data_IF_951846288154
#
_entry.id   IF_951846288154
#
_cell.length_a   1.000
_cell.length_b   1.000
_cell.length_c   1.000
_cell.angle_alpha   90.00
_cell.angle_beta   90.00
_cell.angle_gamma   90.00
#
_symmetry.space_group_name_H-M   'P 1'
#
loop_
_entity.id
_entity.type
_entity.pdbx_description
1 polymer ?
#
# COMPACT_ATOMS: atom_id res chain seq x y z
N UNK A 1 16.09 6.33 -13.39
CA UNK A 1 16.11 5.22 -13.26
C UNK A 1 16.95 3.68 -13.24
N UNK A 2 18.07 3.81 -13.36
CA UNK A 2 19.11 2.63 -13.67
C UNK A 2 19.90 2.79 -11.78
N UNK A 3 19.72 4.22 -11.52
CA UNK A 3 20.23 4.24 -10.38
C UNK A 3 19.70 4.03 -9.81
N UNK A 4 18.03 5.05 -9.50
CA UNK A 4 17.49 3.82 -8.64
C UNK A 4 16.79 2.52 -8.51
N UNK A 5 16.66 2.26 -9.21
CA UNK A 5 16.92 0.10 -9.57
C UNK A 5 18.75 -0.12 -8.98
N UNK A 6 18.85 0.19 -9.06
CA UNK A 6 20.53 0.03 -8.26
C UNK A 6 20.78 0.13 -6.63
N UNK A 7 20.11 1.65 -6.06
CA UNK A 7 19.33 1.83 -5.08
C UNK A 7 18.88 0.49 -4.73
N UNK A 8 17.92 0.16 -5.05
CA UNK A 8 16.75 -0.82 -4.44
C UNK A 8 17.48 -1.62 -4.01
N UNK A 9 18.01 -2.45 -5.54
CA UNK A 9 18.77 -3.78 -5.10
C UNK A 9 19.68 -3.59 -3.84
N UNK A 10 20.55 -2.74 -3.60
CA UNK A 10 21.52 -2.15 -2.37
C UNK A 10 20.47 -2.47 -1.16
N UNK A 11 19.40 -2.13 -0.88
CA UNK A 11 18.20 -2.36 0.06
C UNK A 11 17.59 -3.57 0.03
N UNK A 12 17.63 -4.21 -1.08
CA UNK A 12 16.69 -5.68 -0.72
C UNK A 12 17.49 -6.83 -0.80
N UNK A 13 18.48 -6.47 -1.58
CA UNK A 13 19.08 -7.68 -1.86
C UNK A 13 19.71 -8.38 -0.68
N UNK A 14 20.66 -7.40 0.72
CA UNK A 14 21.02 -7.72 1.93
C UNK A 14 20.19 -8.23 2.88
N UNK A 15 18.41 -7.78 2.84
CA UNK A 15 17.16 -8.31 3.29
C UNK A 15 17.40 -9.96 2.89
N UNK A 16 16.98 -10.03 1.50
CA UNK A 16 16.67 -11.41 1.20
C UNK A 16 18.26 -12.54 1.22
N UNK A 17 18.93 -12.01 1.62
CA UNK A 17 20.54 -12.74 1.68
C UNK A 17 20.31 -13.51 2.94
N UNK A 18 20.15 -12.75 3.65
CA UNK A 18 19.88 -12.70 5.26
C UNK A 18 18.92 -13.90 5.70
N UNK A 19 17.71 -13.35 5.24
CA UNK A 19 16.29 -14.45 5.14
C UNK A 19 16.71 -15.96 4.92
N UNK A 20 18.05 -15.89 3.94
CA UNK A 20 18.13 -17.27 3.14
C UNK A 20 19.23 -17.55 4.22
N UNK A 21 20.21 -17.19 4.40
CA UNK A 21 20.53 -17.92 5.92
C UNK A 21 19.82 -18.31 6.84
N UNK A 22 18.90 -17.13 7.83
CA UNK A 22 18.11 -17.65 9.03
C UNK A 22 17.43 -19.10 8.23
N UNK A 23 17.02 -19.11 7.23
CA UNK A 23 16.41 -20.29 7.12
C UNK A 23 17.21 -21.35 6.82
N UNK A 24 17.98 -21.71 6.52
CA UNK A 24 19.04 -22.52 6.49
C UNK A 24 19.77 -23.02 7.56
N UNK A 25 20.16 -22.02 8.50
CA UNK A 25 20.56 -22.80 9.72
C UNK A 25 19.17 -22.95 10.58
N UNK A 26 18.35 -22.40 10.35
CA UNK A 26 16.58 -23.30 10.68
C UNK A 26 16.69 -24.87 10.41
N UNK A 27 16.91 -25.54 9.28
CA UNK A 27 17.26 -26.60 8.46
C UNK A 27 17.64 -27.05 8.97
N UNK A 28 19.15 -26.51 9.28
CA UNK A 28 20.14 -27.37 9.74
C UNK A 28 20.00 -27.67 11.45
N UNK A 29 19.72 -26.93 12.20
CA UNK A 29 19.00 -27.21 13.33
C UNK A 29 18.03 -27.82 13.15
N UNK A 30 16.82 -28.30 12.60
CA UNK A 30 15.99 -29.50 12.14
C UNK A 30 14.55 -28.33 13.26
N UNK A 31 15.12 -27.36 12.88
CA UNK A 31 13.54 -26.57 13.49
C UNK A 31 12.86 -25.81 12.30
N UNK A 32 11.46 -25.33 12.67
CA UNK A 32 11.22 -24.84 11.40
C UNK A 32 11.38 -23.73 10.95
N UNK A 33 11.74 -23.30 10.09
CA UNK A 33 11.64 -21.95 9.03
C UNK A 33 11.04 -21.00 9.40
N UNK A 34 11.61 -19.31 9.82
CA UNK A 34 10.94 -18.62 10.14
C UNK A 34 10.07 -17.91 9.14
N UNK A 35 8.32 -17.72 8.92
CA UNK A 35 8.19 -17.21 8.10
C UNK A 35 7.73 -15.64 8.16
N UNK A 36 7.97 -14.71 7.49
CA UNK A 36 7.62 -12.96 7.30
C UNK A 36 6.29 -12.85 6.88
N UNK A 37 5.48 -12.08 7.83
CA UNK A 37 4.62 -11.34 7.20
C UNK A 37 4.98 -10.24 6.35
N UNK A 38 5.05 -9.83 5.23
CA UNK A 38 5.51 -8.61 4.13
C UNK A 38 5.48 -9.40 2.79
N UNK A 39 5.35 -8.37 1.94
CA UNK A 39 5.30 -8.86 0.43
C UNK A 39 6.53 -9.14 -0.19
N UNK A 40 7.51 -9.17 0.81
CA UNK A 40 8.85 -10.54 -0.04
C UNK A 40 8.78 -11.71 0.46
N UNK A 41 7.77 -11.91 1.61
CA UNK A 41 7.75 -13.24 1.78
C UNK A 41 6.65 -13.31 1.16
N UNK A 42 5.47 -12.83 0.69
CA UNK A 42 4.20 -12.85 -0.34
C UNK A 42 4.73 -13.10 -1.28
N UNK A 43 5.68 -12.23 -1.92
CA UNK A 43 6.22 -12.55 -3.42
C UNK A 43 6.94 -14.19 -3.72
N UNK A 44 7.78 -14.29 -3.04
CA UNK A 44 8.16 -15.74 -2.87
C UNK A 44 7.35 -16.84 -3.27
N UNK A 45 6.30 -16.85 -1.87
CA UNK A 45 5.27 -17.68 -1.51
C UNK A 45 4.57 -17.60 -2.85
N UNK A 46 4.32 -16.79 -3.50
CA UNK A 46 3.81 -16.52 -5.32
C UNK A 46 4.55 -17.12 -6.24
N UNK A 47 5.14 -16.93 -6.45
CA UNK A 47 6.55 -17.49 -7.12
C UNK A 47 6.11 -18.83 -7.51
N UNK A 48 6.00 -19.95 -6.45
CA UNK A 48 6.31 -21.15 -6.34
C UNK A 48 7.22 -22.42 -6.39
N UNK A 49 8.32 -20.88 -6.64
CA UNK A 49 9.42 -21.65 -6.82
C UNK A 49 10.11 -21.31 -8.42
N UNK A 50 8.91 -20.37 -8.95
CA UNK A 50 9.41 -19.86 -10.35
C UNK A 50 10.61 -18.67 -10.05
N UNK A 51 11.58 -18.58 -11.13
CA UNK A 51 12.22 -17.77 -10.98
C UNK A 51 11.75 -16.15 -11.34
N UNK A 52 12.15 -15.19 -10.12
CA UNK A 52 11.63 -14.05 -10.34
C UNK A 52 12.65 -12.75 -9.81
N UNK A 53 12.77 -11.51 -10.45
CA UNK A 53 13.58 -9.80 -9.86
C UNK A 53 13.15 -9.77 -8.45
N UNK A 54 13.02 -10.14 -6.93
CA UNK A 54 12.40 -9.35 -6.29
C UNK A 54 12.69 -8.13 -5.99
N UNK A 55 13.44 -7.43 -6.32
CA UNK A 55 14.01 -6.15 -6.82
C UNK A 55 12.38 -5.38 -7.56
N UNK A 56 12.69 -6.12 -9.06
CA UNK A 56 11.55 -5.48 -9.24
C UNK A 56 10.27 -5.66 -9.12
N UNK A 57 9.99 -6.85 -8.71
CA UNK A 57 8.67 -6.87 -7.64
C UNK A 57 8.12 -6.29 -7.08
N UNK A 58 8.91 -5.63 -6.10
CA UNK A 58 8.86 -4.72 -4.83
C UNK A 58 8.68 -3.50 -5.67
N UNK A 59 9.46 -2.71 -6.37
CA UNK A 59 9.37 -1.58 -6.73
C UNK A 59 8.10 -1.34 -7.75
N UNK A 60 7.88 -2.53 -8.39
CA UNK A 60 6.37 -2.61 -8.89
C UNK A 60 5.25 -1.95 -7.95
N UNK A 61 5.34 -3.30 -7.27
CA UNK A 61 3.81 -3.42 -5.91
C UNK A 61 4.14 -1.85 -4.99
N UNK A 62 5.35 -0.76 -5.02
CA UNK A 62 5.26 0.11 -4.48
C UNK A 62 5.23 1.22 -5.40
N UNK A 63 5.52 1.39 -6.52
CA UNK A 63 5.10 2.21 -7.48
C UNK A 63 3.03 2.13 -7.90
N UNK A 64 2.69 1.07 -7.77
CA UNK A 64 1.18 0.86 -8.11
C UNK A 64 0.32 1.51 -6.05
N UNK A 65 1.10 0.93 -5.25
CA UNK A 65 0.54 1.53 -3.82
C UNK A 65 0.50 3.06 -4.00
N UNK A 66 2.18 3.58 -3.98
CA UNK A 66 1.79 4.73 -3.92
C UNK A 66 0.88 6.06 -4.76
N UNK A 67 1.15 5.79 -5.94
CA UNK A 67 0.50 6.90 -7.13
C UNK A 67 -0.92 7.00 -7.07
N UNK A 68 -1.68 5.51 -6.54
CA UNK A 68 -3.00 5.85 -6.90
C UNK A 68 -3.78 6.12 -5.05
N UNK A 69 -3.18 6.05 -4.10
CA UNK A 69 -2.86 6.50 -3.04
C UNK A 69 -2.96 8.06 -2.87
N UNK A 70 -2.06 8.78 -3.56
CA UNK A 70 -1.15 10.01 -3.74
C UNK A 70 -2.19 10.82 -4.63
N UNK A 71 -2.75 10.36 -5.83
CA UNK A 71 -3.46 11.00 -6.60
C UNK A 71 -5.37 11.29 -5.85
N UNK A 72 -5.38 9.88 -5.49
CA UNK A 72 -6.99 10.02 -4.69
C UNK A 72 -6.82 11.03 -3.40
N UNK A 73 -5.59 11.56 -3.23
CA UNK A 73 -5.48 12.53 -1.60
C UNK A 73 -5.63 14.00 -2.52
N UNK A 74 -4.71 13.48 -3.19
CA UNK A 74 -4.63 14.85 -4.17
C UNK A 74 -6.14 15.30 -4.55
N UNK A 75 -6.50 14.85 -5.34
CA UNK A 75 -7.97 14.88 -5.47
C UNK A 75 -8.91 15.62 -4.21
N UNK A 76 -8.65 14.59 -3.78
CA UNK A 76 -9.60 14.83 -2.40
C UNK A 76 -9.10 16.59 -1.55
N UNK A 77 -8.45 16.79 -1.30
CA UNK A 77 -8.07 18.09 -0.78
C UNK A 77 -8.21 19.46 -2.16
N UNK A 78 -8.25 18.91 -3.62
CA UNK A 78 -8.94 19.88 -4.40
C UNK A 78 -10.49 20.18 -4.45
N UNK A 79 -11.16 18.46 -4.18
CA UNK A 79 -12.23 18.95 -4.02
C UNK A 79 -13.15 19.80 -2.28
N UNK A 80 -12.28 19.89 -1.76
CA UNK A 80 -12.29 20.52 -0.23
C UNK A 80 -12.25 22.22 -0.82
N UNK A 81 -11.21 22.22 -1.53
CA UNK A 81 -10.94 24.12 -1.61
C UNK A 81 -12.07 24.48 -2.20
N UNK A 82 -12.80 25.91 -0.87
CA UNK A 82 -13.79 26.89 -0.98
C UNK A 82 -15.27 25.60 -0.20
N UNK A 83 -14.95 24.43 0.32
CA UNK A 83 -16.10 23.78 0.93
C UNK A 83 -15.65 23.95 2.42
N UNK A 84 -15.79 25.02 3.07
CA UNK A 84 -15.77 25.21 4.36
C UNK A 84 -16.32 24.21 5.39
N UNK A 85 -17.72 24.36 5.14
CA UNK A 85 -18.99 23.51 6.12
C UNK A 85 -18.53 22.31 5.55
N UNK A 86 -18.21 21.62 4.23
CA UNK A 86 -18.10 20.27 4.58
C UNK A 86 -16.85 20.27 5.06
N UNK A 87 -15.94 20.47 5.00
CA UNK A 87 -14.05 20.54 6.09
C UNK A 87 -14.78 20.35 7.44
N UNK A 88 -15.57 21.27 7.87
CA UNK A 88 -16.15 21.42 9.53
C UNK A 88 -16.98 20.35 9.76
N UNK A 89 -18.00 19.78 9.06
CA UNK A 89 -18.79 18.04 8.98
C UNK A 89 -17.82 17.04 9.00
N UNK A 90 -16.86 17.36 8.40
CA UNK A 90 -15.70 15.71 8.03
C UNK A 90 -14.86 16.40 9.10
N UNK A 91 -14.41 17.54 9.58
CA UNK A 91 -13.66 17.32 11.03
C UNK A 91 -14.16 17.05 12.67
N UNK A 92 -15.72 17.59 12.47
CA UNK A 92 -16.03 17.27 13.11
C UNK A 92 -16.33 15.82 13.84
N UNK A 93 -17.19 14.76 12.34
CA UNK A 93 -17.36 13.77 12.51
C UNK A 93 -15.79 12.68 13.07
N UNK A 94 -15.15 12.93 12.28
CA UNK A 94 -13.49 12.57 12.85
C UNK A 94 -13.10 12.91 14.21
N UNK A 95 -13.41 13.86 15.31
CA UNK A 95 -13.11 13.84 16.30
C UNK A 95 -14.12 13.28 17.18
N UNK A 96 -15.37 13.45 16.80
CA UNK A 96 -16.62 12.70 17.54
C UNK A 96 -16.06 11.35 17.64
N UNK A 97 -15.89 11.20 16.20
CA UNK A 97 -15.48 9.07 16.45
C UNK A 97 -14.20 8.79 17.15
N UNK A 98 -13.40 9.68 17.05
CA UNK A 98 -11.97 9.18 17.80
C UNK A 98 -11.85 9.69 19.07
N UNK A 99 -12.62 10.69 19.87
CA UNK A 99 -12.90 11.13 21.10
C UNK A 99 -13.52 10.20 21.97
N UNK A 100 -14.24 9.35 21.25
CA UNK A 100 -15.26 8.27 21.81
C UNK A 100 -14.41 6.95 21.97
N UNK A 101 -13.53 6.59 20.52
CA UNK A 101 -13.51 5.31 20.50
C UNK A 101 -11.62 4.86 20.07
N UNK A 102 -11.01 6.28 20.27
CA UNK A 102 -9.32 5.90 20.16
C UNK A 102 -9.48 5.67 18.99
N UNK A 103 -7.89 5.60 18.25
CA UNK A 103 -7.58 5.34 16.95
C UNK A 103 -6.87 3.89 17.15
N UNK A 104 -8.22 3.72 16.40
CA UNK A 104 -8.23 1.88 15.92
C UNK A 104 -8.73 1.62 14.96
N UNK A 105 -8.21 0.89 14.12
CA UNK A 105 -8.78 0.19 12.65
C UNK A 105 -10.49 0.32 12.71
N UNK A 106 -10.87 -0.01 14.24
CA UNK A 106 -12.62 -0.22 13.45
C UNK A 106 -13.44 0.87 14.32
N UNK A 107 -12.45 2.01 14.36
CA UNK A 107 -13.10 3.12 14.79
C UNK A 107 -13.29 3.88 13.23
N UNK A 108 -12.46 3.76 12.19
CA UNK A 108 -12.41 3.96 10.96
C UNK A 108 -13.64 3.91 10.18
N UNK A 109 -14.45 2.62 10.58
CA UNK A 109 -15.55 1.96 9.69
C UNK A 109 -16.21 3.01 10.17
N UNK A 110 -16.33 3.62 11.59
CA UNK A 110 -17.53 4.89 11.46
C UNK A 110 -17.44 6.01 10.93
N UNK A 111 -16.30 6.65 10.07
CA UNK A 111 -16.19 7.47 9.57
C UNK A 111 -17.16 7.66 8.16
N UNK A 112 -18.76 7.48 8.33
CA UNK A 112 -19.21 7.54 7.17
C UNK A 112 -18.99 8.83 5.89
N UNK A 113 -19.07 9.85 6.63
CA UNK A 113 -19.07 11.23 5.91
C UNK A 113 -17.76 11.02 5.03
N UNK A 114 -16.74 11.30 5.42
CA UNK A 114 -15.63 10.68 5.42
C UNK A 114 -15.29 10.00 4.07
N UNK A 115 -15.81 8.54 4.30
CA UNK A 115 -15.59 7.48 3.46
C UNK A 115 -16.36 7.74 2.10
N UNK A 116 -17.71 8.72 2.20
CA UNK A 116 -18.87 9.06 1.19
C UNK A 116 -18.31 9.82 0.72
N UNK A 117 -17.22 10.56 1.16
CA UNK A 117 -16.95 11.77 0.07
C UNK A 117 -15.36 11.06 -0.44
N UNK A 118 -14.46 10.85 0.22
CA UNK A 118 -13.64 9.95 -0.42
C UNK A 118 -14.02 9.26 -2.08
N UNK A 119 -15.27 8.60 -1.38
CA UNK A 119 -15.97 7.96 -2.97
C UNK A 119 -16.36 8.81 -3.97
N UNK A 120 -16.91 10.19 -3.79
CA UNK A 120 -17.76 11.10 -4.86
C UNK A 120 -16.56 11.67 -5.41
N UNK A 121 -15.32 12.12 -4.33
CA UNK A 121 -13.74 12.69 -5.17
C UNK A 121 -13.36 12.03 -6.12
N UNK A 122 -13.40 10.16 -5.88
CA UNK A 122 -12.85 9.42 -6.93
C UNK A 122 -14.22 9.21 -8.11
N UNK A 123 -15.38 9.05 -7.91
CA UNK A 123 -16.42 8.95 -9.03
C UNK A 123 -15.81 10.58 -9.91
N UNK A 124 -15.82 11.41 -9.45
CA UNK A 124 -15.31 12.66 -10.98
C UNK A 124 -14.25 12.69 -11.10
N UNK A 125 -12.96 11.74 -10.88
CA UNK A 125 -11.86 11.20 -11.17
C UNK A 125 -11.47 9.88 -11.38
N UNK A 126 -11.93 8.86 -11.93
CA UNK A 126 -11.60 7.78 -11.69
C UNK A 126 -10.36 7.51 -12.38
N UNK A 127 -9.74 6.83 -11.53
CA UNK A 127 -8.04 6.45 -12.16
C UNK A 127 -7.83 5.67 -13.36
N UNK A 128 -9.03 5.49 -14.04
CA UNK A 128 -9.05 3.60 -14.76
C UNK A 128 -9.46 4.97 -16.16
N UNK A 129 -9.13 5.80 -16.51
CA UNK A 129 -9.47 6.58 -18.17
C UNK A 129 -8.66 6.24 -19.01
N UNK A 130 -7.89 5.23 -18.97
CA UNK A 130 -6.39 4.37 -19.65
C UNK A 130 -6.44 2.84 -20.49
N UNK A 131 -7.45 1.69 -19.53
CA UNK A 131 -7.40 0.81 -20.71
C UNK A 131 -8.17 0.57 -21.59
N UNK A 132 -7.26 0.62 -22.56
CA UNK A 132 -8.28 0.72 -24.40
C UNK A 132 -7.90 -0.73 -24.35
N UNK A 133 -9.27 -1.46 -24.52
CA UNK A 133 -9.48 -3.00 -24.73
C UNK A 133 -9.04 -3.22 -26.03
N UNK A 134 -8.36 -2.83 -26.70
CA UNK A 134 -7.57 -2.64 -28.15
C UNK A 134 -6.66 -3.47 -28.33
N UNK A 135 -5.40 -3.83 -27.41
CA UNK A 135 -4.75 -4.88 -27.21
C UNK A 135 -4.54 -5.83 -26.27
N UNK A 136 -5.51 -7.10 -26.48
CA UNK A 136 -5.67 -8.82 -26.34
C UNK A 136 -5.55 -9.36 -27.45
#
# INVERSE_FOLDING_TARGET
MQRDLQGAQDIIKPVLKERRKIREAARLEGRPPPVYNDALEWMEQSSKGEPYDPTAAQLLLSTFSLHTTADMITQAVFDLCGKEDLIYELRKEVVTVLSQEGWKKTSLNKLHLMDSFLKESQRLKPLNIGENPSIA
#
